data_IF_316568141768
#
_entry.id   IF_316568141768
#
_cell.length_a   1.000
_cell.length_b   1.000
_cell.length_c   1.000
_cell.angle_alpha   90.00
_cell.angle_beta   90.00
_cell.angle_gamma   90.00
#
_symmetry.space_group_name_H-M   'P 1'
#
loop_
_entity.id
_entity.type
_entity.pdbx_description
1 polymer ?
#
# COMPACT_ATOMS: atom_id res chain seq x y z
N UNK A 1 17.43 -14.24 -21.01
CA UNK A 1 16.68 -13.12 -20.90
C UNK A 1 17.88 -11.84 -20.81
N UNK A 2 17.57 -10.97 -21.31
CA UNK A 2 19.34 -10.12 -20.85
C UNK A 2 18.73 -9.27 -19.63
N UNK A 3 19.16 -9.42 -17.90
CA UNK A 3 19.00 -8.62 -17.36
C UNK A 3 19.17 -7.10 -17.36
N UNK A 4 18.02 -6.51 -17.58
CA UNK A 4 18.27 -4.77 -17.72
C UNK A 4 18.76 -4.34 -16.61
N UNK A 5 20.12 -3.84 -16.38
CA UNK A 5 20.74 -2.88 -15.29
C UNK A 5 19.67 -1.39 -15.37
N UNK A 6 19.55 -1.55 -13.73
CA UNK A 6 18.80 0.40 -13.63
C UNK A 6 19.69 1.07 -14.41
N UNK A 7 20.63 1.06 -14.84
CA UNK A 7 21.51 2.03 -15.97
C UNK A 7 21.14 2.09 -16.81
N UNK A 8 20.54 1.29 -17.13
CA UNK A 8 19.95 1.14 -18.97
C UNK A 8 18.36 1.60 -18.73
N UNK A 9 17.94 1.99 -17.62
CA UNK A 9 16.33 2.54 -18.23
C UNK A 9 16.55 4.03 -18.06
N UNK A 10 15.96 4.53 -19.25
CA UNK A 10 15.57 5.69 -19.62
C UNK A 10 14.82 6.75 -18.31
N UNK A 11 15.46 7.81 -17.88
CA UNK A 11 14.82 8.76 -16.93
C UNK A 11 13.27 8.71 -17.03
N UNK A 12 12.53 8.37 -17.83
CA UNK A 12 11.13 8.18 -18.02
C UNK A 12 10.56 6.96 -16.93
N UNK A 13 11.02 5.74 -17.38
CA UNK A 13 11.16 4.79 -17.06
C UNK A 13 11.32 4.36 -15.04
N UNK A 14 12.62 4.97 -14.76
CA UNK A 14 13.26 5.33 -12.93
C UNK A 14 12.43 6.43 -12.60
N UNK A 15 11.52 7.33 -13.23
CA UNK A 15 10.69 8.07 -12.86
C UNK A 15 9.12 7.44 -12.73
N UNK A 16 8.83 6.70 -13.38
CA UNK A 16 7.69 5.83 -13.24
C UNK A 16 7.78 4.73 -11.79
N UNK A 17 9.17 4.28 -11.99
CA UNK A 17 9.45 3.06 -10.75
C UNK A 17 9.40 4.28 -9.01
N UNK A 18 10.09 5.00 -9.51
CA UNK A 18 10.49 5.84 -8.53
C UNK A 18 9.20 6.45 -7.76
N UNK A 19 7.77 6.77 -8.90
CA UNK A 19 6.60 7.53 -8.43
C UNK A 19 5.92 6.09 -7.65
N UNK A 20 5.60 5.23 -8.56
CA UNK A 20 4.87 4.19 -8.42
C UNK A 20 5.27 3.21 -7.10
N UNK A 21 6.54 2.90 -7.04
CA UNK A 21 6.88 2.81 -5.23
C UNK A 21 6.87 3.78 -4.60
N UNK A 22 6.75 4.78 -4.30
CA UNK A 22 6.85 6.19 -3.38
C UNK A 22 5.05 5.85 -2.97
N UNK A 23 4.37 5.91 -4.23
CA UNK A 23 2.66 6.00 -3.78
C UNK A 23 2.16 4.55 -3.19
N UNK A 24 3.35 3.40 -3.66
CA UNK A 24 2.79 2.37 -2.46
C UNK A 24 3.21 2.37 -1.76
N UNK A 25 4.15 2.50 -1.09
CA UNK A 25 4.67 2.94 0.43
C UNK A 25 4.19 3.82 1.36
N UNK A 26 3.64 4.71 0.51
CA UNK A 26 2.75 5.76 1.35
C UNK A 26 1.35 5.30 1.19
N UNK A 27 1.00 4.46 0.74
CA UNK A 27 -0.47 4.08 0.74
C UNK A 27 -0.59 2.66 1.59
N UNK A 28 0.62 2.22 1.68
CA UNK A 28 0.76 1.18 3.02
C UNK A 28 0.82 1.86 4.48
N UNK A 29 1.59 2.79 4.44
CA UNK A 29 2.28 3.59 5.45
C UNK A 29 0.74 4.15 6.01
N UNK A 30 -0.20 4.98 5.00
CA UNK A 30 -1.03 5.51 5.66
C UNK A 30 -2.27 4.60 6.11
N UNK A 31 -2.43 3.07 5.30
CA UNK A 31 -3.38 2.02 5.89
C UNK A 31 -2.63 1.64 6.89
N UNK A 32 -1.55 1.45 7.38
CA UNK A 32 -1.46 1.04 8.74
C UNK A 32 -1.27 1.61 10.04
N UNK A 33 -1.39 3.32 9.52
CA UNK A 33 -1.32 4.65 10.89
C UNK A 33 -2.68 4.38 10.81
N UNK A 34 -3.88 4.64 9.72
CA UNK A 34 -5.34 4.87 9.82
C UNK A 34 -5.79 3.22 10.76
N UNK A 35 -5.51 2.28 10.75
CA UNK A 35 -5.61 1.01 11.42
C UNK A 35 -5.25 1.20 12.64
N UNK A 36 -3.99 1.88 13.15
CA UNK A 36 -2.98 1.92 14.67
C UNK A 36 -4.14 2.68 14.78
N UNK A 37 -3.99 4.29 14.06
CA UNK A 37 -5.01 4.97 15.44
C UNK A 37 -6.77 4.66 15.40
N UNK A 38 -7.40 4.10 14.96
CA UNK A 38 -8.61 3.69 14.75
C UNK A 38 -9.11 2.54 15.92
N UNK A 39 -9.70 2.89 16.68
CA UNK A 39 -10.49 1.62 17.86
C UNK A 39 -11.10 0.99 17.09
N UNK A 40 -11.09 -0.53 17.66
CA UNK A 40 -11.38 -1.39 16.69
C UNK A 40 -13.10 -1.75 17.03
N UNK A 41 -13.77 -0.73 17.27
CA UNK A 41 -15.22 -0.51 16.75
C UNK A 41 -15.46 -0.05 15.77
N UNK A 42 -14.47 0.99 14.99
CA UNK A 42 -14.20 1.63 13.95
C UNK A 42 -14.22 0.74 12.64
N UNK A 43 -13.33 -0.25 13.03
CA UNK A 43 -12.81 -1.19 11.69
C UNK A 43 -13.79 -2.56 11.66
N UNK A 44 -14.23 -2.87 10.36
CA UNK A 44 -14.91 -3.96 9.79
C UNK A 44 -14.18 -5.28 10.59
N UNK A 45 -14.47 -5.99 11.50
CA UNK A 45 -13.82 -7.04 11.56
C UNK A 45 -12.66 -7.35 12.14
N UNK A 46 -11.85 -8.34 12.41
CA UNK A 46 -10.70 -7.97 13.18
C UNK A 46 -9.46 -7.12 12.26
N UNK A 47 -9.06 -6.15 13.33
CA UNK A 47 -7.85 -5.07 13.05
C UNK A 47 -6.76 -5.84 13.10
N UNK A 48 -6.04 -6.85 13.20
CA UNK A 48 -4.94 -7.69 13.00
C UNK A 48 -5.24 -8.35 11.58
N UNK A 49 -6.17 -8.71 10.60
CA UNK A 49 -6.21 -9.39 9.69
C UNK A 49 -6.02 -7.53 8.43
N UNK A 50 -6.83 -6.79 8.64
CA UNK A 50 -6.42 -5.15 7.75
C UNK A 50 -4.95 -4.90 7.68
N UNK A 51 -4.62 -5.46 8.96
CA UNK A 51 -2.83 -4.83 8.80
C UNK A 51 -1.95 -5.61 7.44
N UNK A 52 -2.76 -7.20 7.98
CA UNK A 52 -1.90 -8.15 7.14
C UNK A 52 -2.25 -7.82 5.28
N UNK A 53 -3.39 -7.81 5.24
CA UNK A 53 -4.22 -7.04 4.24
C UNK A 53 -3.53 -6.29 3.07
N UNK A 54 -3.26 -5.28 3.98
CA UNK A 54 -2.53 -4.06 3.68
C UNK A 54 -1.49 -4.29 3.06
N UNK A 55 -0.72 -5.80 3.41
CA UNK A 55 0.96 -5.72 3.00
C UNK A 55 0.60 -6.90 1.47
N UNK A 56 -0.91 -6.74 0.74
CA UNK A 56 -0.86 -7.63 -0.54
C UNK A 56 -0.90 -6.28 -1.43
N UNK A 57 0.54 -5.90 -1.96
CA UNK A 57 0.39 -5.16 -3.10
C UNK A 57 -0.39 -3.76 -2.87
N UNK A 58 -0.86 -3.29 -3.92
CA UNK A 58 -1.80 -1.73 -3.56
C UNK A 58 -3.66 -2.33 -3.18
N UNK A 59 -3.95 -3.34 -3.68
CA UNK A 59 -5.28 -4.17 -3.56
C UNK A 59 -5.66 -4.38 -2.12
N UNK A 60 -4.88 -4.63 -1.08
CA UNK A 60 -4.78 -4.33 0.13
C UNK A 60 -4.67 -3.04 1.04
N UNK A 61 -3.82 -1.80 0.77
CA UNK A 61 -4.23 -0.45 0.95
C UNK A 61 -5.81 -0.18 0.44
N UNK A 62 -6.07 -0.09 -0.67
CA UNK A 62 -6.84 0.19 -1.10
C UNK A 62 -8.44 -0.50 -0.37
N UNK A 63 -8.31 -1.90 -0.13
CA UNK A 63 -9.52 -2.15 -0.10
C UNK A 63 -9.92 -2.01 1.31
N UNK A 64 -8.88 -1.77 2.00
CA UNK A 64 -8.59 -1.23 3.69
C UNK A 64 -9.88 -0.29 4.12
N UNK A 65 -9.20 0.97 2.85
CA UNK A 65 -10.14 2.15 2.49
C UNK A 65 -11.49 2.26 2.14
N UNK A 66 -11.53 1.18 1.23
CA UNK A 66 -12.83 0.89 0.87
C UNK A 66 -14.25 0.09 1.75
N UNK A 67 -13.28 -0.88 2.16
CA UNK A 67 -14.08 -2.04 2.93
C UNK A 67 -13.70 -1.82 4.75
N UNK A 68 -12.51 -1.65 4.43
CA UNK A 68 -12.25 -2.17 6.30
C UNK A 68 -12.48 -0.75 7.03
N UNK A 69 -12.61 0.54 6.86
CA UNK A 69 -13.22 1.57 7.24
C UNK A 69 -14.31 1.36 7.34
N UNK A 70 -15.41 1.44 8.91
CA UNK A 70 -16.79 1.84 8.85
C UNK A 70 -16.32 4.10 9.26
N UNK A 71 -17.84 4.13 8.59
CA UNK A 71 -17.56 5.68 8.95
C UNK A 71 -18.45 6.48 10.09
#
# INVERSE_FOLDING_TARGET
MAKTRWSELSDREKTAVLTVGSVQISLLLTALADIYRRPAGEIRGNKWAWVAVSFVNFIGPISYFTFGRKR
#
